data_IF_737883041024
#
_entry.id   IF_737883041024
#
_cell.length_a   1.000
_cell.length_b   1.000
_cell.length_c   1.000
_cell.angle_alpha   90.00
_cell.angle_beta   90.00
_cell.angle_gamma   90.00
#
_symmetry.space_group_name_H-M   'P 1'
#
loop_
_entity.id
_entity.type
_entity.pdbx_description
1 polymer ?
#
# COMPACT_ATOMS: atom_id res chain seq x y z
N UNK A 1 -5.76 14.41 -19.78
CA UNK A 1 -6.35 14.54 -18.64
C UNK A 1 -5.52 15.25 -17.30
N UNK A 2 -5.54 15.95 -16.61
CA UNK A 2 -4.69 16.96 -15.82
C UNK A 2 -4.26 15.37 -14.62
N UNK A 3 -3.19 15.44 -14.35
CA UNK A 3 -3.00 14.37 -13.02
C UNK A 3 -3.70 14.48 -12.24
N UNK A 4 -4.50 13.28 -11.80
CA UNK A 4 -5.16 13.44 -9.98
C UNK A 4 -4.14 13.57 -8.93
N UNK A 5 -4.53 15.18 -8.11
CA UNK A 5 -3.60 14.79 -6.98
C UNK A 5 -3.34 13.38 -6.12
N UNK A 6 -1.84 13.50 -6.50
CA UNK A 6 -2.19 12.01 -5.57
C UNK A 6 -2.41 11.55 -4.39
N UNK A 7 -2.24 12.64 -3.47
CA UNK A 7 -3.00 12.80 -1.82
C UNK A 7 -4.27 12.80 -2.39
N UNK A 8 -5.16 12.99 -3.20
CA UNK A 8 -6.63 12.59 -3.33
C UNK A 8 -6.83 11.69 -3.60
N UNK A 9 -6.13 11.03 -4.62
CA UNK A 9 -6.19 9.50 -5.16
C UNK A 9 -5.58 8.92 -3.86
N UNK A 10 -4.85 9.00 -2.97
CA UNK A 10 -4.63 8.05 -1.81
C UNK A 10 -5.92 8.29 -0.83
N UNK A 11 -6.31 8.95 -0.09
CA UNK A 11 -7.56 9.25 0.53
C UNK A 11 -8.34 8.47 -0.15
N UNK A 12 -8.89 8.66 -1.31
CA UNK A 12 -10.21 7.82 -1.78
C UNK A 12 -9.92 6.84 -1.58
N UNK A 13 -8.62 5.78 -2.09
CA UNK A 13 -8.56 4.35 -2.23
C UNK A 13 -8.38 4.13 -0.68
N UNK A 14 -7.82 4.47 0.07
CA UNK A 14 -7.53 3.77 1.90
C UNK A 14 -9.08 4.36 1.75
N UNK A 15 -10.00 5.46 2.11
CA UNK A 15 -11.30 5.57 2.39
C UNK A 15 -12.12 4.29 2.08
N UNK A 16 -11.95 4.05 0.93
CA UNK A 16 -12.69 2.34 0.28
C UNK A 16 -12.41 1.10 1.20
N UNK A 17 -10.87 0.80 1.43
CA UNK A 17 -9.86 0.22 1.86
C UNK A 17 -10.73 -0.08 3.65
N UNK A 18 -10.76 1.03 4.14
CA UNK A 18 -11.65 1.06 5.28
C UNK A 18 -12.66 0.88 5.31
N UNK A 19 -13.71 1.00 5.31
CA UNK A 19 -14.88 0.86 4.46
C UNK A 19 -15.15 -0.56 4.25
N UNK A 20 -14.41 -1.41 3.11
CA UNK A 20 -14.08 -2.86 2.96
C UNK A 20 -13.51 -3.24 4.69
N UNK A 21 -13.07 -3.05 5.05
CA UNK A 21 -12.37 -3.76 6.33
C UNK A 21 -13.38 -3.47 7.79
N UNK A 22 -14.18 -2.17 7.39
CA UNK A 22 -15.62 -2.54 8.62
C UNK A 22 -16.51 -3.66 7.78
N UNK A 23 -16.90 -3.71 6.93
CA UNK A 23 -18.02 -4.53 6.40
C UNK A 23 -17.71 -6.26 6.48
N UNK A 24 -16.14 -6.65 6.01
CA UNK A 24 -15.65 -8.26 6.04
C UNK A 24 -15.43 -8.69 7.07
N UNK A 25 -15.32 -10.07 7.16
CA UNK A 25 -14.79 -10.66 8.78
C UNK A 25 -13.19 -10.33 8.68
N UNK A 26 -12.72 -10.22 7.51
CA UNK A 26 -11.22 -10.13 7.16
C UNK A 26 -10.68 -9.56 5.84
N UNK A 27 -9.96 -9.11 5.77
CA UNK A 27 -10.00 -7.44 4.42
C UNK A 27 -7.98 -8.12 4.93
N UNK A 28 -7.87 -8.54 3.25
CA UNK A 28 -6.60 -8.73 2.57
C UNK A 28 -5.99 -7.71 1.59
N UNK A 29 -5.28 -7.32 2.12
CA UNK A 29 -4.97 -6.10 0.80
C UNK A 29 -3.27 -6.70 0.54
N UNK A 30 -3.47 -6.48 -0.79
CA UNK A 30 -1.98 -7.01 -1.52
C UNK A 30 -1.35 -5.76 -2.53
N UNK A 31 -0.61 -5.28 -1.77
CA UNK A 31 0.29 -3.67 -2.91
C UNK A 31 2.22 -4.04 -3.05
N UNK A 32 2.69 -3.45 -4.07
CA UNK A 32 3.67 -3.54 -4.66
C UNK A 32 4.85 -2.41 -4.01
N UNK A 33 5.88 -2.82 -3.60
CA UNK A 33 7.28 -2.10 -3.92
C UNK A 33 7.82 -1.91 -5.19
N UNK A 34 7.62 -0.47 -5.61
CA UNK A 34 8.18 -0.28 -6.84
C UNK A 34 9.71 1.39 -6.75
N UNK A 35 9.83 1.81 -5.71
CA UNK A 35 11.18 2.19 -5.07
C UNK A 35 12.56 2.04 -5.14
N UNK A 36 12.85 0.54 -5.54
CA UNK A 36 14.13 0.13 -5.33
C UNK A 36 14.56 -0.26 -6.60
N UNK A 37 14.32 0.48 -8.09
CA UNK A 37 15.04 0.43 -9.35
C UNK A 37 15.53 0.96 -9.92
N UNK A 38 15.79 1.93 -9.17
CA UNK A 38 16.59 2.96 -9.58
C UNK A 38 16.46 4.08 -10.85
N UNK A 39 15.31 3.87 -11.56
CA UNK A 39 14.60 4.15 -12.52
C UNK A 39 14.48 5.71 -12.31
N UNK A 40 14.52 6.51 -12.92
CA UNK A 40 14.04 7.95 -13.35
C UNK A 40 12.48 8.09 -14.65
N UNK A 41 11.91 8.10 -13.88
CA UNK A 41 10.03 8.47 -14.76
C UNK A 41 9.88 9.61 -15.06
N UNK A 42 8.56 9.43 -16.15
CA UNK A 42 8.40 10.86 -16.27
C UNK A 42 7.76 11.12 -15.30
N UNK A 43 6.69 12.37 -15.27
CA UNK A 43 6.27 13.27 -14.09
C UNK A 43 4.69 12.51 -13.92
N UNK A 44 4.13 11.99 -15.14
CA UNK A 44 2.69 11.23 -14.78
C UNK A 44 2.63 10.29 -13.43
N UNK A 45 4.07 9.07 -14.05
CA UNK A 45 4.68 7.95 -13.46
C UNK A 45 4.70 8.18 -12.00
N UNK A 46 5.68 9.38 -11.83
CA UNK A 46 6.08 9.63 -10.84
C UNK A 46 5.21 10.45 -9.62
N UNK A 47 4.15 11.03 -9.76
CA UNK A 47 2.63 11.22 -9.52
C UNK A 47 2.09 10.10 -8.62
N UNK A 48 2.00 9.16 -9.62
CA UNK A 48 1.68 7.34 -9.26
C UNK A 48 2.41 6.99 -8.01
N UNK A 49 3.99 6.95 -8.81
CA UNK A 49 4.73 6.42 -7.53
C UNK A 49 4.52 7.15 -6.11
N UNK A 50 4.14 8.70 -6.04
CA UNK A 50 3.53 9.21 -5.03
C UNK A 50 2.79 9.00 -4.74
N UNK A 51 1.22 8.56 -5.05
CA UNK A 51 0.36 7.90 -4.54
C UNK A 51 0.31 6.72 -3.84
N UNK A 52 0.46 5.41 -4.17
CA UNK A 52 0.76 4.27 -4.06
C UNK A 52 1.78 4.25 -3.03
N UNK A 53 2.87 5.15 -2.79
CA UNK A 53 3.49 5.34 -1.70
C UNK A 53 2.83 5.49 -0.71
N UNK A 54 1.76 6.27 -0.73
CA UNK A 54 0.98 6.87 0.82
C UNK A 54 -0.42 5.98 0.62
N UNK A 55 -0.46 4.91 0.20
CA UNK A 55 -1.34 4.16 -0.04
C UNK A 55 -0.91 3.20 0.76
N UNK A 56 0.14 1.87 0.19
CA UNK A 56 1.24 1.14 1.06
C UNK A 56 1.06 2.00 2.49
N UNK A 57 1.89 3.25 2.61
CA UNK A 57 1.72 3.53 4.08
C UNK A 57 0.62 3.93 5.16
N UNK A 58 -0.29 3.87 4.63
CA UNK A 58 -2.08 4.17 5.35
C UNK A 58 -2.27 2.84 5.30
N UNK A 59 -2.09 1.94 4.38
CA UNK A 59 -2.58 0.40 4.77
C UNK A 59 -2.20 -0.48 5.20
N UNK A 60 -0.19 -0.84 5.64
CA UNK A 60 0.06 -0.53 6.43
C UNK A 60 -0.04 0.02 8.06
N UNK A 61 -0.28 0.91 7.75
CA UNK A 61 -0.76 1.67 9.20
C UNK A 61 -2.33 1.35 9.68
N UNK A 62 -3.29 0.94 8.93
CA UNK A 62 -4.06 0.46 9.63
C UNK A 62 -4.36 -0.69 9.59
N UNK A 63 -3.51 -1.65 8.62
CA UNK A 63 -3.62 -3.25 8.99
C UNK A 63 -3.41 -4.11 10.80
N UNK A 64 -4.02 -4.62 11.08
CA UNK A 64 -3.42 -5.68 12.16
C UNK A 64 -2.10 -6.16 12.13
N UNK A 65 -1.50 -6.28 10.78
CA UNK A 65 -0.84 -7.04 10.76
C UNK A 65 -0.16 -6.78 8.79
N UNK A 66 0.99 -6.17 8.61
CA UNK A 66 1.79 -6.43 7.54
C UNK A 66 3.11 -6.59 7.53
N UNK A 67 3.17 -7.96 5.97
CA UNK A 67 4.13 -8.09 5.49
C UNK A 67 4.59 -7.96 4.77
N UNK A 68 6.19 -7.63 4.16
CA UNK A 68 7.14 -7.32 3.02
C UNK A 68 7.38 -8.55 2.66
N UNK A 69 7.15 -9.34 1.39
CA UNK A 69 7.80 -10.40 0.76
C UNK A 69 8.23 -10.38 -0.24
N UNK A 70 9.54 -10.58 -0.02
CA UNK A 70 11.39 -10.54 -0.36
C UNK A 70 11.55 -11.68 -1.32
N UNK A 71 11.37 -11.92 -2.22
CA UNK A 71 11.66 -13.75 -2.39
C UNK A 71 10.89 -14.74 -2.32
N UNK A 72 9.64 -14.61 -1.92
CA UNK A 72 9.17 -15.78 -1.36
C UNK A 72 9.37 -15.71 0.46
N UNK A 73 10.42 -14.67 0.80
CA UNK A 73 10.22 -14.46 2.38
C UNK A 73 9.42 -13.58 3.06
N UNK A 74 8.72 -14.16 4.12
CA UNK A 74 8.11 -13.14 4.76
C UNK A 74 8.96 -11.80 5.91
N UNK A 75 8.81 -10.88 5.98
CA UNK A 75 9.26 -10.17 6.84
C UNK A 75 8.23 -9.69 7.46
N UNK A 76 7.91 -9.47 8.91
CA UNK A 76 6.91 -9.02 9.45
C UNK A 76 7.27 -7.39 9.52
N UNK A 77 6.32 -6.49 9.22
CA UNK A 77 6.97 -4.95 9.48
C UNK A 77 5.86 -4.63 10.38
N UNK A 78 4.96 -5.06 11.10
CA UNK A 78 3.89 -4.89 11.88
C UNK A 78 3.17 -6.08 12.41
N UNK A 79 2.69 -6.52 13.63
CA UNK A 79 2.39 -7.68 14.23
C UNK A 79 3.88 -8.62 14.34
N UNK A 80 3.02 -10.11 14.28
CA UNK A 80 4.22 -11.29 14.25
C UNK A 80 3.82 -12.14 13.31
N UNK A 81 4.14 -13.09 13.54
CA UNK A 81 3.70 -14.32 11.76
C UNK A 81 3.52 -15.63 13.27
N UNK A 82 2.78 -16.60 12.20
CA UNK A 82 2.15 -17.62 13.13
C UNK A 82 3.12 -18.09 13.96
N UNK A 83 2.94 -17.91 15.24
CA UNK A 83 3.80 -19.48 15.82
C UNK A 83 3.31 -20.51 15.37
N UNK A 84 4.37 -21.22 14.79
CA UNK A 84 4.10 -23.08 14.58
C UNK A 84 3.52 -23.57 15.79
#
# INVERSE_FOLDING_TARGET
MSPRDPDAAARDVLGGIERLAQAAAYTVVVTVDVFADGMRYDEGTEAWRRAIARVNAGVAALADRAVEVVCGIPVWMKGEGPTR
#
